data_IF_540940015028
#
_entry.id   IF_540940015028
#
_cell.length_a   1.000
_cell.length_b   1.000
_cell.length_c   1.000
_cell.angle_alpha   90.00
_cell.angle_beta   90.00
_cell.angle_gamma   90.00
#
_symmetry.space_group_name_H-M   'P 1'
#
loop_
_entity.id
_entity.type
_entity.pdbx_description
1 polymer ?
#
# COMPACT_ATOMS: atom_id res chain seq x y z
N UNK A 1 0.63 10.66 -15.62
CA UNK A 1 1.46 10.27 -15.11
C UNK A 1 2.52 10.07 -15.49
N UNK A 2 3.45 11.22 -14.16
CA UNK A 2 4.93 11.31 -14.40
C UNK A 2 5.43 9.95 -14.06
N UNK A 3 6.85 10.57 -14.96
CA UNK A 3 7.83 9.43 -14.15
C UNK A 3 7.84 9.19 -12.80
N UNK A 4 8.06 10.10 -11.82
CA UNK A 4 8.40 9.87 -10.37
C UNK A 4 7.06 9.43 -9.90
N UNK A 5 5.85 9.80 -10.78
CA UNK A 5 4.53 9.07 -9.85
C UNK A 5 4.66 7.46 -10.57
N UNK A 6 4.77 7.35 -11.99
CA UNK A 6 4.89 5.42 -11.51
C UNK A 6 6.33 4.97 -10.77
N UNK A 7 7.31 5.46 -10.12
CA UNK A 7 8.38 5.23 -9.44
C UNK A 7 7.38 5.06 -8.32
N UNK A 8 6.96 6.00 -7.66
CA UNK A 8 5.92 5.94 -6.42
C UNK A 8 5.00 5.30 -6.53
N UNK A 9 4.35 4.71 -7.25
CA UNK A 9 2.86 3.64 -7.64
C UNK A 9 3.80 2.59 -7.50
N UNK A 10 5.23 2.40 -8.32
CA UNK A 10 5.35 0.74 -7.94
C UNK A 10 6.09 0.52 -6.59
N UNK A 11 6.73 1.51 -5.60
CA UNK A 11 7.07 1.43 -4.12
C UNK A 11 5.91 1.24 -3.59
N UNK A 12 4.70 1.76 -3.56
CA UNK A 12 3.69 1.43 -2.81
C UNK A 12 2.96 0.25 -3.77
N UNK A 13 2.98 -0.28 -4.66
CA UNK A 13 2.32 -1.60 -4.78
C UNK A 13 3.26 -2.64 -4.05
N UNK A 14 4.38 -2.07 -3.80
CA UNK A 14 5.27 -3.45 -3.34
C UNK A 14 5.28 -3.45 -1.78
N UNK A 15 4.67 -1.63 -1.19
CA UNK A 15 4.18 -1.80 0.12
C UNK A 15 2.70 -2.49 0.46
N UNK A 16 1.97 -2.20 -0.36
CA UNK A 16 0.42 -3.11 -0.51
C UNK A 16 0.84 -4.27 -0.33
N UNK A 17 1.72 -5.00 -1.10
CA UNK A 17 1.73 -6.71 -1.24
C UNK A 17 2.24 -7.07 0.06
N UNK A 18 3.21 -6.10 1.15
CA UNK A 18 4.02 -6.67 1.95
C UNK A 18 3.29 -6.68 2.76
N UNK A 19 2.31 -5.54 3.69
CA UNK A 19 1.48 -5.05 4.24
C UNK A 19 0.20 -6.29 4.42
N UNK A 20 -0.15 -6.74 3.09
CA UNK A 20 -0.87 -7.78 3.16
C UNK A 20 -0.17 -9.13 3.10
N UNK A 21 0.90 -9.46 2.55
CA UNK A 21 1.50 -11.00 3.23
C UNK A 21 1.73 -10.50 4.83
N UNK A 22 2.08 -9.28 5.63
CA UNK A 22 2.15 -9.02 6.63
C UNK A 22 0.95 -9.70 7.36
N UNK A 23 -0.05 -9.25 6.82
CA UNK A 23 -1.54 -9.49 7.63
C UNK A 23 -2.18 -11.06 7.47
N UNK A 24 -1.90 -11.97 6.42
CA UNK A 24 -2.68 -13.01 5.65
C UNK A 24 -1.43 -13.84 5.69
N UNK A 25 -0.25 -13.55 5.30
CA UNK A 25 0.42 -14.95 5.39
C UNK A 25 1.51 -15.24 6.39
N UNK A 26 1.20 -15.02 8.18
CA UNK A 26 1.64 -15.37 9.15
C UNK A 26 1.41 -17.06 9.53
N UNK A 27 0.50 -17.56 8.60
CA UNK A 27 -0.03 -18.88 9.10
C UNK A 27 0.58 -19.90 7.98
N UNK A 28 1.17 -21.01 8.37
CA UNK A 28 2.25 -22.22 7.63
C UNK A 28 0.70 -22.74 6.73
N UNK A 29 1.20 -22.92 5.65
CA UNK A 29 0.02 -23.40 4.02
C UNK A 29 -0.80 -22.76 3.91
N UNK A 30 -0.59 -21.62 3.77
CA UNK A 30 -1.87 -20.29 3.69
C UNK A 30 -0.66 -19.56 2.41
N UNK A 31 -1.39 -20.27 1.13
CA UNK A 31 -0.72 -18.91 0.06
C UNK A 31 -0.55 -17.55 0.35
N UNK A 32 0.60 -17.06 -0.16
CA UNK A 32 0.46 -15.67 -0.49
C UNK A 32 -0.62 -15.09 -0.98
N UNK A 33 -0.96 -13.53 -0.88
CA UNK A 33 -2.23 -12.97 -1.97
C UNK A 33 -1.31 -12.07 -2.69
N UNK A 34 -1.57 -12.67 -4.44
CA UNK A 34 -0.83 -12.27 -5.13
C UNK A 34 -1.61 -10.91 -5.73
N UNK A 35 -3.21 -10.85 -5.31
CA UNK A 35 -3.38 -9.59 -5.74
C UNK A 35 -4.43 -9.27 -4.46
N UNK A 36 -5.78 -8.09 -4.58
CA UNK A 36 -5.75 -7.35 -4.09
C UNK A 36 -7.47 -8.37 -3.33
N UNK A 37 -8.10 -8.75 -4.63
CA UNK A 37 -9.13 -9.70 -4.39
C UNK A 37 -8.80 -11.12 -3.87
N UNK A 38 -7.49 -11.19 -3.52
CA UNK A 38 -7.23 -12.55 -2.93
C UNK A 38 -7.76 -12.42 -1.15
N UNK A 39 -7.87 -11.14 -0.80
CA UNK A 39 -8.41 -10.90 0.40
C UNK A 39 -9.15 -10.86 0.87
N UNK A 40 -9.97 -11.47 2.06
CA UNK A 40 -11.82 -11.20 1.90
C UNK A 40 -11.67 -9.68 2.72
N UNK A 41 -12.60 -9.75 2.97
CA UNK A 41 -13.00 -7.87 3.03
C UNK A 41 -12.33 -7.82 4.56
N UNK A 42 -12.36 -8.48 5.41
CA UNK A 42 -11.53 -7.67 6.93
C UNK A 42 -10.46 -7.90 6.49
N UNK A 43 -9.58 -8.48 6.01
CA UNK A 43 -7.83 -8.48 5.34
C UNK A 43 -7.74 -7.19 4.81
N UNK A 44 -8.87 -6.56 4.01
CA UNK A 44 -8.74 -5.77 3.04
C UNK A 44 -9.13 -4.41 4.03
N UNK A 45 -9.81 -4.35 5.33
CA UNK A 45 -9.54 -3.17 6.05
C UNK A 45 -8.65 -3.30 6.90
N UNK A 46 -7.78 -4.41 7.11
CA UNK A 46 -6.56 -4.15 7.92
C UNK A 46 -5.86 -3.62 7.07
N UNK A 47 -5.25 -4.39 5.67
CA UNK A 47 -4.42 -3.63 5.12
C UNK A 47 -4.47 -2.12 5.08
N UNK A 48 -5.54 -1.84 4.95
CA UNK A 48 -5.94 0.42 4.85
C UNK A 48 -5.31 0.64 6.03
N UNK A 49 -5.85 0.19 6.85
CA UNK A 49 -5.20 0.59 8.49
C UNK A 49 -3.92 0.82 8.63
N UNK A 50 -3.16 -0.32 8.06
CA UNK A 50 -1.54 -0.33 8.27
C UNK A 50 -0.69 0.15 7.34
N UNK A 51 -1.72 0.75 6.46
CA UNK A 51 -0.71 1.35 5.05
C UNK A 51 -1.20 2.80 5.92
N UNK A 52 -2.51 3.19 6.07
CA UNK A 52 -2.97 4.68 6.77
C UNK A 52 -1.40 5.00 7.73
N UNK A 53 -1.10 4.13 8.83
CA UNK A 53 -0.57 4.29 9.77
C UNK A 53 0.45 4.50 9.44
N UNK A 54 1.03 3.93 7.79
CA UNK A 54 2.14 3.78 7.47
C UNK A 54 2.83 5.07 6.52
N UNK A 55 2.07 5.42 6.12
CA UNK A 55 2.13 6.67 5.11
C UNK A 55 1.19 7.98 5.29
N UNK A 56 0.57 7.75 6.81
CA UNK A 56 0.13 9.02 7.37
C UNK A 56 -1.31 9.57 6.84
N UNK A 57 -1.74 8.51 5.47
CA UNK A 57 -2.37 9.32 5.12
C UNK A 57 -4.09 8.59 5.21
N UNK A 58 -5.21 9.54 5.67
CA UNK A 58 -6.70 8.90 6.04
C UNK A 58 -6.91 7.84 4.54
N UNK A 59 -6.97 7.02 4.31
CA UNK A 59 -7.56 6.05 3.40
C UNK A 59 -9.03 5.91 3.44
N UNK A 60 -9.15 4.85 4.53
CA UNK A 60 -10.83 4.13 4.56
C UNK A 60 -11.51 5.54 4.33
N UNK A 61 -11.43 6.35 4.46
CA UNK A 61 -12.80 7.30 3.93
C UNK A 61 -12.79 7.41 2.34
N UNK A 62 -12.11 7.38 1.84
CA UNK A 62 -11.53 7.66 0.21
C UNK A 62 -11.73 6.70 -0.77
N UNK A 63 -11.68 5.07 0.27
CA UNK A 63 -11.91 4.24 -0.64
C UNK A 63 -13.04 3.56 -0.44
N UNK A 64 -14.25 4.17 0.48
CA UNK A 64 -15.20 3.16 0.46
C UNK A 64 -16.18 3.51 -1.18
N UNK A 65 -15.41 4.10 -2.28
CA UNK A 65 -15.75 3.81 -3.71
C UNK A 65 -14.80 3.41 -4.75
N UNK A 66 -14.05 2.54 -3.79
CA UNK A 66 -13.03 1.94 -4.48
C UNK A 66 -13.41 0.37 -5.48
N UNK A 67 -12.90 0.34 -6.45
CA UNK A 67 -13.18 -1.19 -7.53
C UNK A 67 -12.11 -2.03 -7.94
N UNK A 68 -10.90 -1.49 -7.47
CA UNK A 68 -10.04 -2.23 -8.28
C UNK A 68 -9.38 -3.42 -7.65
N UNK A 69 -9.12 -4.49 -7.92
CA UNK A 69 -8.98 -5.77 -8.08
C UNK A 69 -7.07 -6.57 -7.56
N UNK A 70 -6.42 -4.91 -8.08
CA UNK A 70 -5.04 -5.41 -8.09
C UNK A 70 -4.40 -4.42 -7.26
N UNK A 71 -3.00 -4.89 -6.38
CA UNK A 71 -2.25 -4.08 -5.79
C UNK A 71 -1.72 -2.84 -6.27
N UNK A 72 -1.37 -2.51 -7.47
CA UNK A 72 -0.97 -1.73 -8.63
C UNK A 72 -2.41 -0.61 -8.61
N UNK A 73 -3.62 -1.59 -8.91
CA UNK A 73 -4.85 -0.12 -8.91
C UNK A 73 -5.16 0.64 -7.40
N UNK A 74 -4.88 -0.57 -6.38
CA UNK A 74 -5.04 0.16 -5.29
C UNK A 74 -3.38 1.01 -4.80
N UNK A 75 -2.22 0.97 -5.26
CA UNK A 75 -1.22 1.87 -5.32
C UNK A 75 -1.64 3.34 -6.09
N UNK A 76 -2.08 3.21 -7.38
CA UNK A 76 -2.40 4.36 -8.08
C UNK A 76 -3.62 5.07 -7.46
N UNK A 77 -4.71 4.42 -6.75
CA UNK A 77 -5.97 5.06 -6.25
C UNK A 77 -5.01 5.93 -4.51
N UNK A 78 -3.87 5.28 -4.23
CA UNK A 78 -3.21 5.88 -3.14
C UNK A 78 -2.51 7.18 -3.37
N UNK A 79 -2.12 7.12 -4.37
CA UNK A 79 -1.21 8.05 -5.18
C UNK A 79 -2.33 9.11 -5.45
N UNK A 80 -3.36 9.22 -6.40
CA UNK A 80 -4.41 9.97 -6.23
C UNK A 80 -5.25 11.13 -5.56
N UNK A 81 -5.32 10.06 -4.16
CA UNK A 81 -5.51 10.45 -2.81
C UNK A 81 -4.57 11.75 -2.63
N UNK A 82 -3.57 10.97 -2.72
CA UNK A 82 -2.23 12.02 -1.68
C UNK A 82 -2.06 13.30 -3.01
N UNK A 83 -2.21 13.17 -4.29
CA UNK A 83 -2.41 14.11 -4.76
C UNK A 83 -3.67 15.37 -4.97
N UNK A 84 -4.92 14.77 -4.68
CA UNK A 84 -5.79 15.93 -4.32
C UNK A 84 -6.01 16.57 -2.82
N UNK A 85 -5.22 15.47 -1.94
CA UNK A 85 -4.84 16.23 -0.65
C UNK A 85 -3.76 17.11 -0.75
N UNK A 86 -2.93 17.47 -2.05
CA UNK A 86 -1.32 18.11 -1.48
C UNK A 86 -0.32 17.74 -1.21
N UNK A 87 -0.04 16.06 -0.82
CA UNK A 87 0.38 15.31 0.26
C UNK A 87 1.09 14.17 -0.96
N UNK A 88 1.05 14.42 -2.06
CA UNK A 88 2.38 13.40 -3.13
C UNK A 88 3.95 13.69 -2.48
N UNK A 89 4.12 14.59 -2.02
CA UNK A 89 5.85 14.75 -1.62
C UNK A 89 6.24 13.95 -0.11
N UNK A 90 4.92 14.29 0.88
CA UNK A 90 5.02 13.82 1.68
C UNK A 90 5.46 11.89 1.63
N UNK A 91 4.40 11.54 1.20
CA UNK A 91 3.90 10.20 0.90
C UNK A 91 5.29 9.81 0.09
N UNK A 92 5.79 9.95 -0.76
CA UNK A 92 6.68 9.89 -1.95
C UNK A 92 8.02 9.94 -0.87
N UNK A 93 8.01 10.57 0.21
CA UNK A 93 9.06 10.46 1.55
C UNK A 93 8.93 9.35 2.16
N UNK A 94 7.73 9.45 2.77
CA UNK A 94 7.74 8.30 4.14
C UNK A 94 7.56 6.76 2.68
N UNK A 95 7.24 6.71 1.66
CA UNK A 95 7.20 5.48 0.97
C UNK A 95 8.97 5.20 0.26
N UNK A 96 9.51 6.09 0.47
CA UNK A 96 11.14 6.10 0.12
C UNK A 96 11.58 5.46 1.85
N UNK A 97 11.24 6.34 2.92
CA UNK A 97 11.70 6.13 4.16
C UNK A 97 11.67 4.54 4.33
N UNK A 98 10.23 3.94 3.83
CA UNK A 98 9.64 2.99 4.57
C UNK A 98 10.55 1.85 3.84
N UNK A 99 11.25 2.07 2.48
CA UNK A 99 12.02 1.33 1.90
C UNK A 99 13.22 0.80 1.79
N UNK A 100 13.73 2.04 2.61
CA UNK A 100 14.92 2.08 3.27
C UNK A 100 15.02 1.10 4.10
N UNK A 101 14.14 1.41 5.26
CA UNK A 101 14.37 0.74 6.80
C UNK A 101 13.89 -0.56 6.62
N UNK A 102 13.43 -1.30 5.55
CA UNK A 102 13.69 -2.55 5.07
C UNK A 102 14.86 -3.17 4.83
N UNK A 103 16.15 -2.18 3.95
CA UNK A 103 17.10 -2.88 3.66
C UNK A 103 18.28 -2.77 4.78
N UNK A 104 17.96 -2.31 6.22
CA UNK A 104 19.19 -2.66 7.07
C UNK A 104 18.93 -3.70 7.42
N UNK A 105 20.15 -4.84 7.15
CA UNK A 105 20.87 -5.86 7.62
C UNK A 105 20.92 -5.99 9.27
N UNK A 106 19.53 -6.58 9.65
CA UNK A 106 20.10 -7.66 11.00
C UNK A 106 21.39 -7.65 11.39
N UNK A 107 21.99 -6.56 12.11
CA UNK A 107 23.64 -6.99 12.57
C UNK A 107 23.78 -7.90 13.65
#
# INVERSE_FOLDING_TARGET
MSENDRVLVDALTDLVRRTAYQICGEQPGVPQPEQLSDLDSFSVVQVLLELEKSTELMLLEELGSFRGSTFEELAENIVEIARDRNATPELAGRVRDLASSDQAPSA
#
